data_IF_740611485406
#
_entry.id   IF_740611485406
#
_cell.length_a   1.000
_cell.length_b   1.000
_cell.length_c   1.000
_cell.angle_alpha   90.00
_cell.angle_beta   90.00
_cell.angle_gamma   90.00
#
_symmetry.space_group_name_H-M   'P 1'
#
loop_
_entity.id
_entity.type
_entity.pdbx_description
1 polymer ?
#
# COMPACT_ATOMS: atom_id res chain seq x y z
N UNK A 1 -19.49 -4.26 -27.50
CA UNK A 1 -20.17 -4.89 -26.40
C UNK A 1 -18.82 -4.10 -25.54
N UNK A 2 -18.58 -3.33 -24.45
CA UNK A 2 -18.13 -3.11 -23.80
C UNK A 2 -18.99 -2.93 -22.40
N UNK A 3 -18.72 -3.84 -21.57
CA UNK A 3 -18.93 -3.91 -20.40
C UNK A 3 -18.29 -2.44 -19.60
N UNK A 4 -18.21 -1.82 -19.26
CA UNK A 4 -17.87 -0.40 -18.31
C UNK A 4 -17.60 -1.75 -17.03
N UNK A 5 -16.38 -1.24 -16.79
CA UNK A 5 -15.80 -1.73 -15.35
C UNK A 5 -16.26 -0.67 -14.56
N UNK A 6 -17.04 -1.58 -13.26
CA UNK A 6 -17.39 -0.21 -12.23
C UNK A 6 -16.26 0.04 -12.11
N UNK A 7 -15.88 1.01 -11.41
CA UNK A 7 -14.12 1.20 -10.86
C UNK A 7 -13.73 0.71 -9.82
N UNK A 8 -15.27 0.74 -8.69
CA UNK A 8 -14.94 -0.33 -7.47
C UNK A 8 -15.29 -1.83 -7.89
N UNK A 9 -14.86 -2.38 -9.41
CA UNK A 9 -14.94 -3.81 -9.39
C UNK A 9 -13.62 -4.38 -9.76
N UNK A 10 -12.53 -3.55 -9.09
CA UNK A 10 -10.95 -4.03 -8.77
C UNK A 10 -10.80 -3.05 -7.80
N UNK A 11 -9.85 -4.26 -7.08
CA UNK A 11 -8.23 -3.27 -5.92
C UNK A 11 -7.84 -2.97 -6.70
N UNK A 12 -7.44 -1.56 -6.50
CA UNK A 12 -6.20 -0.82 -7.22
C UNK A 12 -5.15 -0.48 -6.09
N UNK A 13 -4.11 -0.36 -6.48
CA UNK A 13 -2.98 0.36 -5.39
C UNK A 13 -1.90 0.65 -5.85
N UNK A 14 -1.72 1.86 -6.34
CA UNK A 14 -0.87 2.74 -6.82
C UNK A 14 0.27 2.62 -7.32
N UNK A 15 1.04 3.26 -7.62
CA UNK A 15 2.58 3.04 -7.44
C UNK A 15 3.22 3.71 -5.91
N UNK A 16 4.07 3.27 -5.41
CA UNK A 16 5.01 3.78 -4.39
C UNK A 16 4.19 3.97 -2.96
N UNK A 17 2.99 3.36 -3.10
CA UNK A 17 2.08 2.69 -2.19
C UNK A 17 2.73 2.31 -1.25
N UNK A 18 2.80 2.50 0.69
CA UNK A 18 2.89 2.06 1.65
C UNK A 18 1.79 1.19 2.26
N UNK A 19 1.90 0.35 2.99
CA UNK A 19 0.91 -0.56 3.87
C UNK A 19 2.01 -0.26 4.89
N UNK A 20 2.58 -0.12 5.56
CA UNK A 20 2.73 -0.34 6.57
C UNK A 20 1.71 -1.20 8.21
N UNK A 21 1.70 -2.26 8.97
CA UNK A 21 1.26 -2.64 10.43
C UNK A 21 -0.26 -2.19 10.61
N UNK A 22 0.51 -0.53 10.48
CA UNK A 22 -1.04 0.32 11.16
C UNK A 22 -1.17 1.48 9.90
N UNK A 23 -1.06 1.95 8.92
CA UNK A 23 -1.11 2.36 8.04
C UNK A 23 -1.22 2.24 6.97
N UNK A 24 -2.11 2.36 5.68
CA UNK A 24 -2.03 2.32 4.72
C UNK A 24 -1.72 4.11 4.30
N UNK A 25 -0.30 4.65 3.52
CA UNK A 25 0.18 5.33 3.31
C UNK A 25 -0.01 5.89 1.74
N UNK A 26 -0.55 6.52 0.82
CA UNK A 26 0.11 6.91 -0.44
C UNK A 26 -0.19 8.42 -0.61
N UNK A 27 0.53 9.01 -1.64
CA UNK A 27 0.00 10.29 -2.25
C UNK A 27 -0.93 10.65 -2.45
N UNK A 28 -1.55 10.11 -3.56
CA UNK A 28 -2.85 9.98 -3.89
C UNK A 28 -4.14 9.70 -3.31
N UNK A 29 -5.46 9.90 -4.50
CA UNK A 29 -6.44 9.99 -3.19
C UNK A 29 -6.60 8.28 -2.49
N UNK A 30 -7.87 8.12 -2.08
CA UNK A 30 -8.30 6.88 -1.47
C UNK A 30 -9.40 6.82 -1.31
N UNK A 31 -9.72 6.17 -1.97
CA UNK A 31 -11.44 5.26 -2.70
C UNK A 31 -11.87 4.54 -1.83
N UNK A 32 -12.84 4.02 -0.99
CA UNK A 32 -13.29 3.26 -0.42
C UNK A 32 -14.51 2.89 -0.31
N UNK A 33 -15.16 1.63 -1.22
CA UNK A 33 -15.96 0.91 -1.88
C UNK A 33 -17.21 0.79 -0.31
N UNK A 34 -18.36 1.30 -0.65
CA UNK A 34 -19.46 0.43 0.30
C UNK A 34 -19.44 -0.47 1.26
N UNK A 35 -19.78 -1.09 1.76
CA UNK A 35 -19.72 -1.93 3.03
C UNK A 35 -18.21 -2.34 2.95
N UNK A 36 -17.29 -1.99 2.97
CA UNK A 36 -16.17 -2.61 3.42
C UNK A 36 -15.62 -2.37 4.52
N UNK A 37 -14.53 -2.69 5.43
CA UNK A 37 -13.96 -2.46 6.27
C UNK A 37 -12.39 -2.65 6.14
N UNK A 38 -11.52 -1.58 6.93
CA UNK A 38 -10.38 -1.17 6.79
C UNK A 38 -9.86 -1.09 8.29
N UNK A 39 -9.14 -2.26 8.85
CA UNK A 39 -8.60 -2.30 10.17
C UNK A 39 -7.50 -1.25 10.72
N UNK A 40 -6.42 -0.71 9.64
CA UNK A 40 -6.00 0.64 10.27
C UNK A 40 -6.29 1.85 9.85
N UNK A 41 -5.06 2.91 9.88
CA UNK A 41 -5.02 3.89 9.23
C UNK A 41 -5.26 4.17 8.17
N UNK A 42 -5.85 5.04 7.47
CA UNK A 42 -5.32 5.39 6.51
C UNK A 42 -4.81 6.84 5.76
N UNK A 43 -4.42 7.35 5.66
CA UNK A 43 -3.45 8.33 4.98
C UNK A 43 -3.41 8.74 3.37
N UNK A 44 -4.05 10.20 2.96
CA UNK A 44 -3.77 10.23 1.39
C UNK A 44 -4.42 11.73 1.52
N UNK A 45 -3.82 12.11 0.07
CA UNK A 45 -4.36 13.49 -0.44
C UNK A 45 -5.95 13.57 0.12
N UNK A 46 -7.01 12.82 -0.57
CA UNK A 46 -8.61 12.94 -0.43
C UNK A 46 -8.92 11.69 0.26
N UNK A 47 -9.76 11.39 1.09
CA UNK A 47 -10.37 10.18 1.19
C UNK A 47 -11.75 10.17 1.02
N UNK A 48 -12.32 9.21 0.48
CA UNK A 48 -13.84 9.30 0.23
C UNK A 48 -14.37 7.73 0.65
N UNK A 49 -15.12 7.71 1.42
CA UNK A 49 -15.79 6.38 1.67
C UNK A 49 -17.18 6.23 1.31
N UNK A 50 -17.26 5.10 0.50
CA UNK A 50 -18.85 5.00 0.59
C UNK A 50 -19.73 4.53 1.32
N UNK A 51 -20.74 4.26 1.15
CA UNK A 51 -21.45 3.79 2.35
C UNK A 51 -21.34 2.59 3.24
N UNK A 52 -21.51 2.42 5.19
CA UNK A 52 -21.27 1.69 5.47
C UNK A 52 -19.80 1.10 5.63
N UNK A 53 -19.21 1.82 5.60
CA UNK A 53 -17.50 1.78 5.82
C UNK A 53 -17.06 1.83 7.28
N UNK A 54 -16.00 0.99 7.56
CA UNK A 54 -16.02 1.00 8.73
C UNK A 54 -14.11 0.73 8.73
N UNK A 55 -13.54 1.80 9.59
CA UNK A 55 -12.22 2.33 9.91
C UNK A 55 -11.96 1.66 11.32
N UNK A 56 -10.69 0.72 11.44
CA UNK A 56 -10.41 0.55 12.40
C UNK A 56 -9.40 1.60 13.34
N UNK A 57 -8.74 2.29 12.54
CA UNK A 57 -7.69 3.11 12.62
C UNK A 57 -8.34 4.53 12.54
N UNK A 58 -7.30 5.54 12.40
CA UNK A 58 -7.59 7.22 11.93
C UNK A 58 -7.62 7.32 10.90
N UNK A 59 -8.31 8.53 10.38
CA UNK A 59 -7.86 8.82 9.03
C UNK A 59 -7.02 10.05 8.88
N UNK A 60 -6.76 10.55 7.96
CA UNK A 60 -5.46 11.55 7.67
C UNK A 60 -5.67 12.30 6.07
N UNK A 61 -6.53 12.83 6.40
CA UNK A 61 -6.56 13.61 4.66
C UNK A 61 -5.58 15.07 4.56
N UNK A 62 -5.24 14.81 3.46
CA UNK A 62 -4.43 16.57 3.43
C UNK A 62 -4.83 16.92 2.82
N UNK A 63 -6.04 16.93 2.04
CA UNK A 63 -7.01 17.70 1.00
C UNK A 63 -8.50 17.32 1.69
N UNK A 64 -9.63 17.25 1.27
CA UNK A 64 -10.65 16.64 1.71
C UNK A 64 -11.23 14.93 1.97
N UNK A 65 -12.21 15.26 3.12
CA UNK A 65 -12.42 13.87 3.72
C UNK A 65 -13.96 13.65 3.56
N UNK A 66 -14.62 12.32 2.91
CA UNK A 66 -15.53 12.64 2.38
C UNK A 66 -16.05 10.89 3.17
N UNK A 67 -16.95 11.00 4.28
CA UNK A 67 -17.85 9.46 4.56
C UNK A 67 -19.25 9.71 4.59
N UNK A 68 -19.77 8.74 3.50
CA UNK A 68 -20.98 8.39 3.26
C UNK A 68 -21.92 7.94 4.65
N UNK A 69 -23.24 7.62 4.21
CA UNK A 69 -23.94 7.35 5.75
C UNK A 69 -23.44 6.31 6.00
N UNK A 70 -23.54 6.04 7.37
CA UNK A 70 -23.47 4.87 8.53
C UNK A 70 -22.32 4.64 8.41
N UNK A 71 -21.13 5.56 8.15
CA UNK A 71 -19.56 5.08 8.41
C UNK A 71 -19.18 5.06 9.36
N UNK A 72 -18.75 4.61 9.97
CA UNK A 72 -17.93 4.27 11.33
C UNK A 72 -16.44 4.68 11.26
N UNK A 73 -15.56 5.19 12.28
CA UNK A 73 -14.25 5.52 12.71
C UNK A 73 -13.84 5.61 13.44
N UNK A 74 -13.44 4.52 14.24
CA UNK A 74 -12.67 4.01 15.84
C UNK A 74 -12.05 5.19 16.09
N UNK A 75 -10.70 5.73 15.35
CA UNK A 75 -9.87 6.63 15.77
C UNK A 75 -10.58 8.17 15.52
N UNK A 76 -8.72 9.25 15.32
CA UNK A 76 -9.36 10.64 15.32
C UNK A 76 -9.73 10.33 13.76
N UNK A 77 -9.99 12.01 12.90
CA UNK A 77 -10.41 12.19 11.73
C UNK A 77 -9.82 13.27 11.72
N UNK A 78 -8.61 13.41 10.71
CA UNK A 78 -7.90 14.79 10.43
C UNK A 78 -7.56 15.06 8.89
N UNK A 79 -8.37 16.45 8.89
CA UNK A 79 -8.73 16.56 7.39
C UNK A 79 -7.91 18.52 7.69
N UNK A 80 -7.17 18.29 6.05
CA UNK A 80 -6.39 19.48 5.81
C UNK A 80 -7.30 20.66 4.98
N UNK A 81 -8.20 20.06 4.43
CA UNK A 81 -9.09 20.98 3.73
C UNK A 81 -10.96 20.81 3.94
N UNK A 82 -11.65 20.75 3.49
CA UNK A 82 -12.88 20.42 4.10
C UNK A 82 -13.63 18.91 4.73
N UNK A 83 -14.48 18.61 4.82
CA UNK A 83 -15.14 17.62 5.66
C UNK A 83 -16.39 17.45 5.63
N UNK A 84 -17.03 15.91 4.55
CA UNK A 84 -18.51 16.19 4.57
C UNK A 84 -18.68 14.92 5.15
N UNK A 85 -19.28 15.02 6.31
CA UNK A 85 -20.09 13.76 6.87
C UNK A 85 -21.57 13.79 6.62
N UNK A 86 -21.60 12.23 6.17
CA UNK A 86 -23.44 11.46 5.72
C UNK A 86 -23.92 11.53 7.01
N UNK A 87 -25.41 11.14 7.08
CA UNK A 87 -26.28 10.80 7.68
C UNK A 87 -25.50 9.44 8.70
N UNK A 88 -25.57 9.67 9.81
CA UNK A 88 -25.17 8.82 11.20
C UNK A 88 -23.74 8.44 10.91
N UNK A 89 -23.31 8.89 10.62
CA UNK A 89 -21.50 8.77 10.96
C UNK A 89 -21.24 8.95 12.27
N UNK A 90 -19.97 7.71 12.79
CA UNK A 90 -20.04 7.86 14.00
C UNK A 90 -18.56 8.30 14.05
N UNK A 91 -17.51 8.89 14.70
CA UNK A 91 -15.87 8.75 15.06
C UNK A 91 -15.68 8.98 16.46
N UNK A 92 -15.28 7.92 16.31
CA UNK A 92 -14.89 7.79 17.83
C UNK A 92 -13.36 8.22 18.81
N UNK A 93 -12.86 9.05 17.57
CA UNK A 93 -11.83 10.08 18.16
C UNK A 93 -12.83 11.41 18.15
N UNK A 94 -11.80 12.20 17.78
CA UNK A 94 -11.95 13.72 17.59
C UNK A 94 -11.81 13.94 16.30
N UNK A 95 -12.58 14.94 15.62
CA UNK A 95 -12.45 15.52 14.61
C UNK A 95 -12.09 17.10 14.07
N UNK A 96 -11.12 16.94 13.63
CA UNK A 96 -10.02 18.01 13.25
C UNK A 96 -10.59 18.43 11.60
N UNK A 97 -10.68 19.61 11.17
CA UNK A 97 -11.12 19.72 9.66
C UNK A 97 -10.16 21.35 9.90
N UNK A 98 -9.32 21.48 8.94
CA UNK A 98 -8.93 22.67 8.45
C UNK A 98 -9.53 24.16 7.76
N UNK A 99 -10.28 22.91 6.87
CA UNK A 99 -11.59 24.04 6.34
C UNK A 99 -12.80 24.01 6.68
N UNK A 100 -13.79 23.94 5.74
CA UNK A 100 -15.58 23.57 6.52
C UNK A 100 -15.80 22.96 6.97
N UNK A 101 -17.10 22.36 7.25
CA UNK A 101 -17.40 21.35 7.43
C UNK A 101 -18.68 20.99 7.54
N UNK A 102 -19.47 19.99 6.39
CA UNK A 102 -20.63 19.63 5.93
C UNK A 102 -21.04 18.33 6.81
N UNK A 103 -21.97 18.30 8.01
CA UNK A 103 -22.12 17.54 9.15
C UNK A 103 -23.85 17.23 8.73
N UNK A 104 -24.37 16.06 8.07
CA UNK A 104 -25.13 15.37 8.59
C UNK A 104 -26.25 15.02 9.61
N UNK A 105 -27.34 14.65 9.15
CA UNK A 105 -28.30 14.50 10.64
C UNK A 105 -27.57 12.94 11.23
N UNK A 106 -27.98 12.68 12.82
CA UNK A 106 -27.53 11.91 13.78
C UNK A 106 -26.02 11.52 13.67
N UNK A 107 -25.08 12.31 13.34
CA UNK A 107 -23.53 12.34 13.60
C UNK A 107 -23.33 12.43 14.89
N UNK A 108 -22.47 11.71 15.14
CA UNK A 108 -21.58 11.47 16.79
C UNK A 108 -20.35 11.38 16.66
N UNK A 109 -19.94 12.17 17.56
CA UNK A 109 -18.30 12.00 17.30
C UNK A 109 -17.58 12.26 19.31
N UNK A 110 -17.56 11.49 19.74
CA UNK A 110 -17.42 10.71 21.03
C UNK A 110 -16.23 11.97 21.65
N UNK A 111 -14.92 12.23 21.44
CA UNK A 111 -14.02 13.48 21.62
C UNK A 111 -14.00 14.79 20.93
N UNK A 112 -15.34 15.33 20.14
CA UNK A 112 -15.88 16.47 20.05
C UNK A 112 -14.54 16.33 18.38
N UNK A 113 -15.24 17.57 18.17
CA UNK A 113 -14.70 18.22 16.82
C UNK A 113 -14.31 19.90 17.31
N UNK A 114 -13.40 20.33 16.01
CA UNK A 114 -13.04 21.57 15.54
C UNK A 114 -12.76 21.71 14.43
N UNK A 115 -12.90 22.97 14.24
CA UNK A 115 -13.48 23.27 12.52
C UNK A 115 -12.25 24.98 12.97
N UNK A 116 -11.73 25.16 11.29
CA UNK A 116 -11.51 26.54 11.34
C UNK A 116 -12.03 27.36 10.07
N UNK A 117 -13.41 26.65 9.58
CA UNK A 117 -13.94 27.07 8.64
C UNK A 117 -15.50 26.97 9.08
N UNK A 118 -16.31 27.21 8.27
CA UNK A 118 -17.47 27.20 8.29
C UNK A 118 -18.47 25.78 8.64
N UNK A 119 -19.62 25.68 9.66
CA UNK A 119 -20.19 24.17 10.10
C UNK A 119 -21.17 24.54 9.63
N UNK A 120 -21.88 23.59 8.66
CA UNK A 120 -23.11 23.88 7.75
C UNK A 120 -23.26 22.22 8.19
N UNK A 121 -24.66 22.52 9.02
CA UNK A 121 -25.50 21.33 9.21
C UNK A 121 -26.74 21.14 8.50
N UNK A 122 -26.16 20.20 7.49
CA UNK A 122 -27.16 19.47 6.37
C UNK A 122 -26.74 18.44 6.10
N UNK A 123 -27.56 17.23 5.79
CA UNK A 123 -26.81 15.99 4.78
C UNK A 123 -25.93 16.12 3.59
N UNK A 124 -24.75 15.77 3.14
CA UNK A 124 -24.21 16.03 2.05
C UNK A 124 -24.96 15.09 1.26
N UNK A 125 -25.06 15.41 0.42
CA UNK A 125 -25.69 14.43 -1.03
C UNK A 125 -24.44 13.30 -1.24
N UNK A 126 -25.20 11.92 -1.35
CA UNK A 126 -24.24 10.91 -1.79
C UNK A 126 -22.86 11.01 -3.07
N UNK A 127 -22.22 10.49 -2.89
CA UNK A 127 -20.88 11.03 -4.03
C UNK A 127 -21.53 10.91 -5.24
N UNK A 128 -21.79 9.99 -5.42
CA UNK A 128 -22.85 9.37 -6.45
C UNK A 128 -23.78 9.92 -6.49
N UNK A 129 -24.69 11.07 -6.07
CA UNK A 129 -25.60 11.33 -6.58
C UNK A 129 -24.81 12.88 -6.80
N UNK A 130 -23.94 13.43 -6.59
CA UNK A 130 -23.41 14.45 -6.23
C UNK A 130 -22.64 15.17 -7.74
N UNK A 131 -22.12 13.66 -8.33
CA UNK A 131 -21.98 13.53 -9.56
C UNK A 131 -22.55 13.32 -10.55
N UNK A 132 -24.23 12.83 -10.64
CA UNK A 132 -24.89 12.84 -11.50
C UNK A 132 -25.49 14.26 -11.74
N UNK A 133 -25.73 15.11 -10.32
CA UNK A 133 -25.78 16.15 -10.33
C UNK A 133 -25.03 17.54 -11.44
N UNK A 134 -24.04 17.32 -11.22
CA UNK A 134 -22.67 18.21 -11.52
C UNK A 134 -23.06 18.14 -12.94
N UNK A 135 -22.69 16.25 -13.74
CA UNK A 135 -22.46 16.19 -14.83
C UNK A 135 -24.11 17.09 -15.68
N UNK A 136 -24.89 16.40 -15.21
CA UNK A 136 -26.23 16.93 -15.47
C UNK A 136 -26.31 18.41 -15.39
N UNK A 137 -25.63 18.99 -14.65
CA UNK A 137 -25.85 20.79 -15.29
C UNK A 137 -25.04 20.86 -15.80
N UNK A 138 -23.62 20.50 -16.34
CA UNK A 138 -23.42 21.12 -17.38
C UNK A 138 -23.38 20.60 -18.56
N UNK A 139 -24.16 19.65 -18.38
CA UNK A 139 -25.01 19.59 -19.99
C UNK A 139 -26.56 20.18 -20.21
N UNK A 140 -26.63 20.41 -19.23
CA UNK A 140 -27.86 21.33 -19.10
C UNK A 140 -27.38 22.87 -19.53
N UNK A 141 -26.84 23.09 -19.21
CA UNK A 141 -25.72 24.71 -19.62
C UNK A 141 -25.09 24.50 -20.70
N UNK A 142 -25.02 23.68 -21.60
CA UNK A 142 -24.66 23.42 -22.57
C UNK A 142 -22.93 23.53 -22.70
N UNK A 143 -22.11 23.20 -21.58
CA UNK A 143 -20.85 23.01 -21.23
C UNK A 143 -20.79 21.29 -21.37
N UNK A 144 -21.30 20.75 -22.72
CA UNK A 144 -20.36 19.47 -23.13
C UNK A 144 -19.26 18.68 -22.54
N UNK A 145 -17.75 20.61 -23.35
CA UNK A 145 -16.95 20.28 -23.11
C UNK A 145 -15.97 19.73 -21.85
N UNK A 146 -17.04 20.65 -20.62
CA UNK A 146 -16.68 20.66 -19.40
C UNK A 146 -17.35 18.95 -18.40
N UNK A 147 -18.34 18.98 -19.09
CA UNK A 147 -18.92 17.57 -18.59
C UNK A 147 -18.00 16.53 -18.88
N UNK A 148 -17.69 16.74 -20.08
CA UNK A 148 -16.42 15.71 -21.22
C UNK A 148 -15.48 15.55 -20.09
N UNK A 149 -14.33 17.34 -19.85
CA UNK A 149 -13.02 17.19 -19.51
C UNK A 149 -13.49 16.47 -17.82
N UNK A 150 -14.77 16.47 -16.62
CA UNK A 150 -14.78 16.31 -15.81
C UNK A 150 -14.95 15.12 -16.23
N UNK A 151 -15.46 14.05 -16.42
CA UNK A 151 -15.56 12.86 -16.90
C UNK A 151 -14.28 12.03 -17.44
N UNK A 152 -13.79 12.88 -18.07
CA UNK A 152 -12.19 12.23 -18.45
C UNK A 152 -11.34 12.38 -17.32
N UNK A 153 -11.23 13.57 -16.61
CA UNK A 153 -10.29 13.49 -15.59
C UNK A 153 -10.47 12.54 -14.05
N UNK A 154 -11.99 11.88 -14.07
CA UNK A 154 -12.18 10.58 -13.29
C UNK A 154 -11.91 9.92 -14.02
N UNK A 155 -11.68 9.00 -15.27
CA UNK A 155 -11.61 8.10 -15.81
C UNK A 155 -10.60 8.22 -16.55
N UNK A 156 -9.60 9.16 -16.30
CA UNK A 156 -8.05 9.63 -17.24
C UNK A 156 -7.37 8.72 -16.30
N UNK A 157 -6.69 7.39 -16.69
CA UNK A 157 -5.56 6.47 -16.32
C UNK A 157 -4.69 7.37 -16.30
N UNK A 158 -3.98 8.56 -16.97
CA UNK A 158 -3.23 9.42 -16.74
C UNK A 158 -3.16 10.77 -15.90
N UNK A 159 -4.03 10.49 -14.91
CA UNK A 159 -3.75 10.95 -14.13
C UNK A 159 -2.59 10.92 -13.27
N UNK A 160 -1.98 11.94 -12.85
CA UNK A 160 -0.10 11.48 -11.97
C UNK A 160 -0.06 11.31 -11.08
N UNK A 161 -1.48 10.36 -10.24
CA UNK A 161 -1.81 10.07 -8.91
C UNK A 161 -2.82 8.96 -9.20
N UNK A 162 -2.93 7.90 -9.60
CA UNK A 162 -3.78 6.82 -9.96
C UNK A 162 -4.31 6.74 -8.06
N UNK A 163 -5.76 6.51 -7.86
CA UNK A 163 -6.22 6.53 -6.88
C UNK A 163 -5.87 5.08 -5.89
N UNK A 164 -5.65 4.86 -4.73
CA UNK A 164 -6.14 3.66 -4.07
C UNK A 164 -7.76 3.43 -3.95
N UNK A 165 -7.86 1.95 -5.21
CA UNK A 165 -9.12 1.93 -5.19
C UNK A 165 -9.61 0.72 -4.12
N UNK A 166 -10.19 0.85 -2.71
CA UNK A 166 -10.62 -0.43 -2.04
C UNK A 166 -12.05 -0.93 -2.56
N UNK A 167 -12.15 -2.24 -3.52
CA UNK A 167 -13.82 -2.34 -3.80
C UNK A 167 -14.99 -2.42 -2.79
N UNK A 168 -16.10 -2.51 -3.52
CA UNK A 168 -16.98 -2.55 -2.95
C UNK A 168 -16.82 -4.44 -1.68
N UNK A 169 -17.30 -4.19 -0.06
CA UNK A 169 -17.56 -5.56 0.51
C UNK A 169 -16.33 -5.68 0.62
N UNK A 170 -15.12 -5.17 0.67
CA UNK A 170 -13.40 -5.20 0.88
C UNK A 170 -13.02 -5.79 2.51
N UNK A 171 -12.42 -6.60 2.85
CA UNK A 171 -11.89 -6.29 4.44
C UNK A 171 -10.40 -6.42 3.63
N UNK A 172 -9.92 -5.52 4.82
CA UNK A 172 -8.15 -4.85 4.59
C UNK A 172 -8.22 -4.89 6.01
N UNK A 173 -6.57 -5.43 5.61
CA UNK A 173 -5.96 -5.76 7.20
C UNK A 173 -4.41 -5.70 7.26
N UNK A 174 -4.10 -6.10 8.29
CA UNK A 174 -2.76 -6.29 8.70
C UNK A 174 -2.15 -8.20 8.22
N UNK A 175 -3.55 -8.55 8.87
CA UNK A 175 -3.05 -10.02 8.26
C UNK A 175 -3.61 -10.26 6.73
N UNK A 176 -4.50 -9.28 6.14
CA UNK A 176 -5.36 -10.04 5.16
C UNK A 176 -6.09 -8.68 4.61
N UNK A 177 -6.12 -9.03 3.15
CA UNK A 177 -6.29 -8.26 2.12
C UNK A 177 -7.18 -8.92 1.18
N UNK A 178 -8.83 -9.00 1.81
CA UNK A 178 -9.74 -9.85 1.34
C UNK A 178 -10.52 -9.34 0.13
N UNK A 179 -10.63 -9.12 -1.42
CA UNK A 179 -11.36 -8.64 -2.24
C UNK A 179 -12.03 -10.03 -2.64
N UNK A 180 -13.08 -9.84 -3.67
CA UNK A 180 -13.76 -10.43 -4.52
C UNK A 180 -13.38 -10.27 -5.47
N UNK A 181 -13.18 -9.07 -6.31
CA UNK A 181 -12.43 -8.52 -7.65
C UNK A 181 -11.33 -9.02 -7.54
N UNK A 182 -11.21 -8.60 -8.91
CA UNK A 182 -9.00 -8.73 -9.43
C UNK A 182 -8.68 -7.59 -8.34
N UNK A 183 -7.56 -7.72 -8.03
CA UNK A 183 -6.64 -6.82 -7.67
C UNK A 183 -5.40 -6.97 -8.43
N UNK A 184 -4.93 -5.42 -8.73
CA UNK A 184 -3.60 -4.87 -9.32
C UNK A 184 -3.09 -4.10 -8.27
N UNK A 185 -1.61 -4.65 -8.32
CA UNK A 185 -0.82 -3.62 -7.80
C UNK A 185 0.15 -2.80 -8.84
N UNK A 186 0.34 -1.50 -9.12
CA UNK A 186 1.46 -0.95 -9.56
C UNK A 186 2.79 -1.10 -9.06
N UNK A 187 3.83 -0.25 -9.37
CA UNK A 187 5.33 -0.59 -9.13
C UNK A 187 5.90 -0.13 -7.88
N UNK A 188 7.15 -0.06 -6.98
CA UNK A 188 7.41 0.10 -5.98
C UNK A 188 6.83 0.38 -4.99
N UNK A 189 5.53 -0.81 -4.60
CA UNK A 189 4.76 -1.01 -3.26
C UNK A 189 5.43 -1.21 -2.35
N UNK A 190 5.31 -1.06 -1.01
CA UNK A 190 5.84 -2.22 -0.20
C UNK A 190 4.44 -2.24 0.89
N UNK A 191 3.76 -3.85 0.68
CA UNK A 191 2.80 -4.00 1.06
C UNK A 191 2.87 -5.08 2.12
N UNK A 192 2.52 -4.68 3.81
CA UNK A 192 2.25 -5.61 4.77
C UNK A 192 0.89 -6.32 4.34
N UNK A 193 0.63 -7.45 5.10
CA UNK A 193 -0.66 -8.51 5.17
C UNK A 193 -0.82 -9.48 3.47
N UNK A 194 -1.38 -10.40 3.38
CA UNK A 194 -1.96 -11.28 2.84
C UNK A 194 -2.94 -11.14 2.00
N UNK A 195 -2.68 -11.18 0.54
CA UNK A 195 -3.39 -10.10 -0.65
C UNK A 195 -4.57 -11.98 -1.18
N UNK A 196 -5.84 -11.79 -0.69
CA UNK A 196 -6.52 -12.53 -1.52
C UNK A 196 -7.76 -11.95 -2.39
N UNK A 197 -7.29 -12.44 -3.61
CA UNK A 197 -8.35 -11.96 -4.62
C UNK A 197 -9.00 -12.48 -5.80
N UNK A 198 -9.90 -12.25 -6.23
CA UNK A 198 -10.18 -13.17 -7.83
C UNK A 198 -9.23 -13.47 -8.49
N UNK A 199 -8.37 -12.65 -9.32
CA UNK A 199 -6.78 -12.80 -9.69
C UNK A 199 -6.22 -11.25 -9.52
N UNK A 200 -4.78 -11.63 -9.04
CA UNK A 200 -3.81 -10.72 -8.74
C UNK A 200 -2.56 -10.42 -9.67
N UNK A 201 -2.52 -9.17 -10.06
CA UNK A 201 -1.73 -8.64 -11.01
C UNK A 201 -0.37 -7.67 -10.39
N UNK A 202 0.84 -7.64 -9.75
CA UNK A 202 1.69 -7.57 -9.37
C UNK A 202 2.41 -6.92 -10.21
N UNK A 203 2.51 -5.25 -9.97
CA UNK A 203 3.95 -4.72 -10.77
C UNK A 203 5.27 -4.84 -10.50
N UNK A 204 6.22 -3.90 -10.66
CA UNK A 204 7.52 -4.44 -10.59
C UNK A 204 8.03 -3.75 -9.68
N UNK A 205 8.82 -4.20 -8.99
CA UNK A 205 9.90 -4.09 -7.90
C UNK A 205 9.14 -3.73 -6.58
N UNK A 206 8.41 -4.30 -6.34
CA UNK A 206 7.66 -4.69 -5.27
C UNK A 206 8.03 -5.25 -4.52
N UNK A 207 7.61 -5.12 -2.86
CA UNK A 207 8.06 -5.91 -1.98
C UNK A 207 7.04 -6.28 -0.96
N UNK A 208 5.65 -7.62 -0.76
CA UNK A 208 4.84 -8.07 -0.25
C UNK A 208 6.04 -8.89 0.70
N UNK A 209 4.91 -7.96 2.04
CA UNK A 209 5.37 -8.96 3.19
C UNK A 209 3.86 -9.62 3.77
N UNK A 210 3.87 -10.74 3.13
CA UNK A 210 2.69 -12.20 2.92
C UNK A 210 2.89 -12.37 1.86
N UNK A 211 1.56 -13.39 1.53
CA UNK A 211 1.75 -14.54 1.08
C UNK A 211 0.51 -14.07 -0.48
N UNK A 212 0.41 -13.90 -1.63
CA UNK A 212 -0.55 -14.24 -2.48
C UNK A 212 -1.50 -15.03 -2.55
N UNK A 213 -2.79 -15.25 -3.23
CA UNK A 213 -3.92 -16.06 -3.45
C UNK A 213 -4.73 -15.27 -3.91
N UNK A 214 -4.68 -16.17 -5.08
CA UNK A 214 -5.73 -15.88 -6.18
C UNK A 214 -7.26 -17.06 -6.43
N UNK A 215 -7.82 -17.00 -6.87
CA UNK A 215 -9.04 -18.00 -7.26
C UNK A 215 -8.55 -18.58 -8.75
N UNK A 216 -8.37 -17.41 -9.84
CA UNK A 216 -7.81 -17.96 -11.08
C UNK A 216 -5.99 -17.01 -11.04
N UNK A 217 -5.83 -16.33 -11.74
CA UNK A 217 -4.02 -16.07 -12.20
C UNK A 217 -3.62 -15.33 -11.17
N UNK A 218 -2.59 -15.60 -11.35
CA UNK A 218 -1.42 -14.51 -10.44
C UNK A 218 -0.12 -14.51 -11.65
N UNK A 219 -0.17 -12.56 -11.89
CA UNK A 219 0.87 -12.59 -12.26
C UNK A 219 2.06 -11.59 -11.45
N UNK A 220 2.88 -11.81 -11.42
CA UNK A 220 4.15 -11.36 -10.72
C UNK A 220 5.51 -10.16 -11.60
N UNK A 221 4.99 -9.32 -11.64
CA UNK A 221 6.07 -8.14 -12.27
C UNK A 221 7.40 -8.15 -12.06
N UNK A 222 8.32 -8.02 -12.74
CA UNK A 222 9.69 -7.92 -12.56
C UNK A 222 10.90 -6.85 -11.43
N UNK A 223 11.32 -7.73 -10.70
CA UNK A 223 12.18 -7.59 -10.01
C UNK A 223 11.44 -7.38 -8.40
N UNK A 224 10.33 -7.92 -8.49
CA UNK A 224 9.57 -8.18 -7.34
C UNK A 224 9.85 -9.11 -6.46
N UNK A 225 9.94 -8.53 -4.88
CA UNK A 225 10.03 -9.70 -3.99
C UNK A 225 8.84 -10.46 -2.94
N UNK A 226 8.65 -11.37 -2.82
CA UNK A 226 7.42 -11.74 -2.07
C UNK A 226 8.07 -12.90 -1.14
N UNK A 227 7.74 -12.10 0.71
CA UNK A 227 7.87 -12.94 1.13
C UNK A 227 6.85 -13.81 1.80
N UNK A 228 6.08 -14.53 1.13
CA UNK A 228 5.29 -15.32 1.61
C UNK A 228 4.97 -16.65 0.32
N UNK A 229 4.27 -16.96 0.46
CA UNK A 229 3.50 -18.09 -0.83
C UNK A 229 2.65 -17.88 -1.73
N UNK A 230 2.74 -18.12 -3.27
CA UNK A 230 2.01 -17.97 -3.66
C UNK A 230 0.95 -19.00 -4.38
N UNK A 231 -0.43 -19.12 -4.08
CA UNK A 231 -1.03 -19.98 -4.74
C UNK A 231 -1.99 -19.59 -5.40
N UNK A 232 -2.60 -19.95 -6.17
CA UNK A 232 -4.10 -20.09 -6.87
C UNK A 232 -5.12 -21.48 -7.10
N UNK A 233 -5.51 -21.43 -6.84
CA UNK A 233 -6.92 -22.39 -7.08
C UNK A 233 -7.06 -23.23 -8.21
N UNK A 234 -7.42 -22.12 -9.35
CA UNK A 234 -7.54 -22.91 -10.73
C UNK A 234 -7.42 -21.90 -11.67
N UNK A 235 -5.96 -21.21 -11.39
CA UNK A 235 -5.36 -20.50 -12.55
C UNK A 235 -3.90 -20.70 -12.47
N UNK A 236 -3.12 -19.56 -13.88
CA UNK A 236 -1.98 -19.84 -13.62
C UNK A 236 -1.10 -18.95 -12.98
N UNK A 237 0.45 -19.33 -12.94
CA UNK A 237 0.72 -18.46 -12.25
C UNK A 237 2.05 -18.10 -13.18
N UNK A 238 2.14 -16.60 -13.27
CA UNK A 238 3.26 -15.77 -14.01
C UNK A 238 4.13 -15.34 -13.22
N UNK A 239 5.12 -15.62 -13.59
CA UNK A 239 6.43 -14.87 -12.92
C UNK A 239 7.56 -13.78 -13.70
N UNK A 240 7.97 -12.66 -13.64
CA UNK A 240 8.95 -12.24 -14.09
C UNK A 240 10.23 -12.05 -13.98
N UNK A 241 10.87 -11.32 -14.52
CA UNK A 241 12.26 -11.29 -14.47
C UNK A 241 12.65 -11.12 -13.55
N UNK A 242 13.98 -11.45 -12.49
CA UNK A 242 14.49 -11.22 -11.36
C UNK A 242 13.21 -11.26 -9.95
N UNK A 243 12.63 -11.63 -10.32
CA UNK A 243 11.41 -11.87 -9.21
C UNK A 243 11.71 -13.03 -8.06
N UNK A 244 11.89 -12.73 -6.66
CA UNK A 244 12.26 -13.86 -5.84
C UNK A 244 11.03 -13.73 -4.78
N UNK A 245 10.89 -15.04 -4.43
CA UNK A 245 9.47 -15.78 -3.78
C UNK A 245 10.10 -16.85 -2.87
N UNK A 246 10.19 -16.35 -1.54
CA UNK A 246 11.08 -17.29 -0.58
C UNK A 246 10.16 -18.27 0.10
N UNK A 247 8.73 -18.07 -0.29
CA UNK A 247 7.78 -19.21 0.14
C UNK A 247 7.49 -20.85 -1.22
N UNK A 248 6.63 -21.06 -1.03
CA UNK A 248 5.67 -22.21 -1.80
C UNK A 248 5.24 -21.51 -3.19
N UNK A 249 5.50 -22.06 -4.00
CA UNK A 249 4.78 -21.90 -5.25
C UNK A 249 3.20 -22.84 -5.92
N UNK A 250 2.53 -22.64 -5.69
CA UNK A 250 1.31 -23.54 -5.98
C UNK A 250 0.06 -22.97 -7.25
N UNK A 251 0.05 -23.91 -8.14
CA UNK A 251 -0.43 -23.43 -9.18
C UNK A 251 -1.34 -24.46 -10.00
N UNK A 252 -2.25 -24.07 -11.26
CA UNK A 252 -2.37 -25.23 -11.98
C UNK A 252 -1.46 -25.47 -13.04
N UNK A 253 -1.10 -23.68 -14.11
CA UNK A 253 0.60 -23.76 -14.74
C UNK A 253 1.20 -22.90 -13.78
N UNK A 254 2.32 -23.26 -14.16
CA UNK A 254 3.32 -22.31 -13.59
C UNK A 254 5.04 -21.80 -14.67
N UNK A 255 4.44 -20.75 -15.23
CA UNK A 255 5.44 -20.26 -15.86
C UNK A 255 6.66 -19.50 -14.86
N UNK A 256 7.55 -19.39 -15.28
CA UNK A 256 8.70 -18.85 -14.76
C UNK A 256 9.50 -18.43 -15.48
N UNK A 257 10.39 -17.39 -15.36
CA UNK A 257 11.17 -16.34 -15.89
C UNK A 257 12.60 -17.05 -15.26
N UNK A 258 13.71 -17.42 -16.40
CA UNK A 258 14.44 -18.06 -16.82
C UNK A 258 15.59 -17.20 -14.98
N UNK A 259 15.13 -15.94 -14.76
CA UNK A 259 16.15 -14.86 -13.85
C UNK A 259 15.19 -15.18 -12.80
N UNK A 260 14.42 -15.91 -12.22
CA UNK A 260 13.44 -15.78 -11.36
C UNK A 260 13.95 -16.70 -9.87
N UNK A 261 13.62 -16.46 -9.14
CA UNK A 261 14.38 -17.17 -7.88
C UNK A 261 13.39 -17.87 -7.09
N UNK A 262 12.70 -18.91 -7.01
CA UNK A 262 12.11 -19.56 -5.86
C UNK A 262 12.56 -20.48 -4.76
N UNK A 263 12.75 -19.90 -3.31
CA UNK A 263 13.10 -20.72 -2.54
C UNK A 263 13.04 -21.99 -2.02
N UNK A 264 11.06 -21.57 -1.79
CA UNK A 264 10.22 -22.92 -1.44
C UNK A 264 10.01 -23.68 -2.49
N UNK A 265 9.25 -25.27 -2.13
CA UNK A 265 8.50 -25.63 -3.29
C UNK A 265 7.62 -25.22 -3.79
N UNK A 266 8.07 -25.57 -5.77
CA UNK A 266 6.89 -25.39 -6.80
C UNK A 266 5.76 -26.39 -7.15
N UNK A 267 5.13 -26.86 -6.79
CA UNK A 267 3.91 -27.45 -7.04
C UNK A 267 2.98 -26.91 -8.77
N UNK A 268 2.89 -27.57 -9.66
CA UNK A 268 1.98 -27.31 -10.73
C UNK A 268 0.92 -28.56 -10.64
N UNK A 269 0.06 -28.58 -11.23
CA UNK A 269 -1.03 -29.82 -11.59
C UNK A 269 -0.66 -29.61 -12.32
N UNK A 270 -0.58 -29.09 -13.53
CA UNK A 270 -0.34 -29.27 -15.30
C UNK A 270 0.88 -29.17 -15.39
N UNK A 271 1.35 -28.13 -16.11
CA UNK A 271 2.52 -27.59 -16.82
C UNK A 271 3.65 -26.67 -15.82
N UNK A 272 4.77 -26.78 -16.41
CA UNK A 272 5.93 -25.47 -15.38
C UNK A 272 6.73 -25.91 -16.73
N UNK A 273 6.38 -24.46 -17.04
CA UNK A 273 6.94 -23.74 -18.53
C UNK A 273 8.27 -22.79 -17.88
N UNK A 274 9.27 -22.55 -18.55
CA UNK A 274 10.41 -21.37 -18.60
C UNK A 274 10.28 -20.78 -19.38
N UNK A 275 9.96 -19.11 -19.39
CA UNK A 275 9.88 -18.15 -20.80
C UNK A 275 11.10 -17.20 -20.48
N UNK A 276 11.44 -16.94 -21.45
CA UNK A 276 12.46 -15.35 -21.11
C UNK A 276 11.63 -13.85 -21.46
N UNK A 277 10.58 -14.48 -21.62
CA UNK A 277 9.54 -12.98 -21.94
C UNK A 277 9.04 -12.33 -20.82
N UNK A 278 8.44 -10.94 -20.86
CA UNK A 278 7.98 -10.00 -19.72
C UNK A 278 6.28 -10.66 -19.55
N UNK A 279 5.83 -10.48 -18.59
CA UNK A 279 4.85 -10.96 -17.98
C UNK A 279 3.65 -9.74 -17.92
N UNK A 280 4.48 -8.92 -17.91
CA UNK A 280 3.48 -7.43 -17.81
C UNK A 280 3.06 -6.76 -19.74
N UNK A 281 1.87 -6.49 -19.96
CA UNK A 281 1.88 -5.91 -21.49
C UNK A 281 2.17 -4.28 -21.40
N UNK A 282 2.05 -4.23 -20.09
CA UNK A 282 2.63 -2.47 -20.04
C UNK A 282 4.12 -2.15 -20.53
N UNK A 283 4.36 -1.21 -21.33
CA UNK A 283 6.04 -0.91 -21.31
C UNK A 283 6.23 -0.80 -19.69
N UNK A 284 7.76 -1.04 -19.80
CA UNK A 284 8.75 -0.77 -18.54
C UNK A 284 9.06 0.49 -18.66
N UNK A 285 8.20 2.11 -18.08
CA UNK A 285 9.09 3.11 -18.15
C UNK A 285 10.61 3.32 -17.85
N UNK A 286 10.54 2.55 -16.74
CA UNK A 286 11.96 2.98 -15.89
C UNK A 286 12.91 2.29 -16.71
N UNK A 287 12.81 1.20 -17.43
CA UNK A 287 13.26 0.34 -18.32
C UNK A 287 14.00 1.24 -19.84
N UNK A 288 12.99 1.87 -20.07
CA UNK A 288 12.76 2.57 -21.39
C UNK A 288 13.50 3.62 -20.87
N UNK A 289 13.28 4.53 -19.91
CA UNK A 289 14.18 5.41 -19.60
C UNK A 289 15.70 5.24 -19.09
N UNK A 290 15.78 3.97 -18.48
CA UNK A 290 16.94 3.43 -18.39
C UNK A 290 18.23 3.10 -19.65
N UNK A 291 16.82 2.51 -20.58
CA UNK A 291 17.99 1.94 -21.90
C UNK A 291 18.12 3.35 -22.84
N UNK A 292 16.89 4.39 -22.74
CA UNK A 292 17.48 5.63 -23.65
C UNK A 292 18.93 6.38 -22.70
N UNK A 293 19.00 6.27 -21.46
CA UNK A 293 19.87 6.74 -20.69
C UNK A 293 21.33 5.83 -21.20
N UNK A 294 21.29 4.64 -21.15
CA UNK A 294 22.88 4.04 -21.60
C UNK A 294 22.86 4.25 -23.56
N UNK A 295 22.12 4.02 -23.58
CA UNK A 295 22.12 4.26 -24.97
C UNK A 295 23.04 5.95 -25.73
N UNK A 296 22.10 7.07 -24.86
CA UNK A 296 23.04 8.14 -24.26
C UNK A 296 24.83 7.99 -23.84
N UNK A 297 24.95 7.28 -22.73
CA UNK A 297 25.94 7.29 -22.61
C UNK A 297 26.93 6.53 -23.51
N UNK A 298 26.91 5.41 -24.35
CA UNK A 298 27.42 4.82 -25.36
C UNK A 298 27.55 5.73 -26.58
N UNK A 299 27.10 6.73 -26.54
CA UNK A 299 26.86 8.00 -27.71
C UNK A 299 28.02 8.72 -27.46
N UNK A 300 28.23 9.26 -26.15
CA UNK A 300 29.65 9.90 -25.76
C UNK A 300 30.84 9.48 -25.47
N UNK A 301 30.80 8.06 -25.59
CA UNK A 301 31.98 7.13 -25.30
C UNK A 301 32.70 7.06 -27.19
N UNK A 302 32.05 7.34 -27.96
CA UNK A 302 32.78 7.09 -29.60
C UNK A 302 33.80 8.35 -29.88
N UNK A 303 33.30 9.66 -28.79
CA UNK A 303 34.56 11.22 -29.32
C UNK A 303 35.89 10.97 -28.37
N UNK A 304 36.24 10.06 -28.02
CA UNK A 304 37.50 10.25 -27.16
C UNK A 304 38.42 9.02 -27.39
N UNK A 305 38.52 8.71 -28.41
CA UNK A 305 40.00 7.80 -29.06
C UNK A 305 40.34 8.18 -30.48
N UNK A 306 41.32 9.32 -30.39
CA UNK A 306 41.77 9.67 -31.60
C UNK A 306 43.32 10.89 -31.36
N UNK A 307 44.09 10.29 -31.14
CA UNK A 307 45.52 10.86 -31.37
C UNK A 307 46.62 10.38 -30.91
N UNK A 308 47.17 9.37 -31.90
CA UNK A 308 48.71 8.93 -31.49
C UNK A 308 49.72 10.04 -32.06
N UNK A 309 50.72 10.24 -31.48
CA UNK A 309 52.33 10.59 -31.57
C UNK A 309 53.24 10.32 -30.78
N UNK A 310 53.93 9.26 -31.34
CA UNK A 310 55.25 9.15 -30.61
C UNK A 310 56.13 10.42 -30.49
N UNK A 311 57.46 9.79 -29.13
CA UNK A 311 58.64 9.91 -29.46
C UNK A 311 59.14 9.25 -28.50
N UNK A 312 60.80 9.08 -29.12
CA UNK A 312 61.09 8.21 -28.38
C UNK A 312 62.45 8.39 -27.54
N UNK A 313 63.07 7.07 -27.00
CA UNK A 313 64.57 7.14 -26.60
C UNK A 313 65.34 6.59 -25.38
N UNK A 314 65.77 6.11 -25.16
CA UNK A 314 66.72 5.03 -24.25
C UNK A 314 66.52 4.51 -22.56
N UNK A 315 66.93 3.80 -22.31
CA UNK A 315 66.91 2.97 -21.51
C UNK A 315 67.63 4.26 -20.05
N UNK A 316 67.47 3.58 -18.61
CA UNK A 316 68.94 2.93 -18.11
C UNK A 316 67.64 2.35 -16.65
N UNK A 317 68.55 1.61 -16.18
CA UNK A 317 68.72 0.95 -14.73
C UNK A 317 68.48 1.35 -13.48
N UNK A 318 67.54 0.62 -12.66
CA UNK A 318 68.07 0.46 -11.18
C UNK A 318 66.91 0.98 -10.16
N UNK A 319 67.29 0.60 -9.20
CA UNK A 319 67.06 0.22 -7.65
C UNK A 319 65.73 0.95 -7.01
N UNK A 320 65.25 -0.82 -6.72
CA UNK A 320 64.21 -0.79 -5.06
C UNK A 320 64.87 0.26 -4.58
N UNK A 321 63.83 0.56 -3.24
CA UNK A 321 63.76 0.59 -2.14
C UNK A 321 62.67 0.49 -1.30
N UNK A 322 62.21 -1.15 -0.54
CA UNK A 322 61.69 -0.59 0.18
C UNK A 322 61.06 0.33 1.26
N UNK A 323 59.89 0.80 2.41
CA UNK A 323 59.57 0.80 3.59
C UNK A 323 58.00 0.54 3.81
N UNK A 324 57.48 -0.05 3.96
CA UNK A 324 56.43 -0.43 5.01
C UNK A 324 56.48 0.48 6.61
N UNK A 325 55.59 0.53 7.58
CA UNK A 325 55.02 1.93 7.79
C UNK A 325 55.84 1.62 9.61
N UNK A 326 55.54 3.02 9.88
CA UNK A 326 55.73 2.94 11.67
C UNK A 326 54.14 3.03 12.17
N UNK A 327 53.64 1.96 12.58
CA UNK A 327 53.19 1.47 13.61
C UNK A 327 53.85 2.70 14.82
N UNK A 328 52.95 3.16 15.89
CA UNK A 328 52.81 3.20 17.44
C UNK A 328 51.50 2.78 18.13
N UNK A 329 51.43 1.74 18.35
CA UNK A 329 50.89 1.55 19.90
C UNK A 329 51.44 2.37 20.77
N UNK A 330 49.96 2.77 21.81
CA UNK A 330 50.16 2.33 23.31
C UNK A 330 49.28 3.15 24.19
N UNK A 331 48.04 2.42 24.56
CA UNK A 331 47.49 1.95 26.18
C UNK A 331 47.54 2.98 27.13
N UNK A 332 46.48 3.15 27.51
CA UNK A 332 45.91 2.52 29.09
C UNK A 332 44.89 1.90 29.07
N UNK A 333 45.05 0.38 29.72
CA UNK A 333 43.48 -0.31 30.14
C UNK A 333 43.45 0.64 31.62
N UNK A 334 42.63 0.40 32.25
CA UNK A 334 41.65 -0.60 32.56
C UNK A 334 41.08 -1.33 34.07
N UNK A 335 40.46 -1.09 34.55
CA UNK A 335 39.45 -2.09 35.44
C UNK A 335 38.11 -1.72 36.26
N UNK A 336 36.84 -2.02 35.95
CA UNK A 336 36.75 -3.38 36.28
C UNK A 336 36.30 -3.10 37.62
N UNK A 337 34.58 -2.86 38.10
CA UNK A 337 34.02 -3.80 39.21
C UNK A 337 32.42 -4.00 39.24
N UNK A 338 32.04 -5.12 39.18
CA UNK A 338 31.06 -5.29 40.23
C UNK A 338 31.53 -6.23 41.87
N UNK A 339 30.81 -6.13 42.69
CA UNK A 339 30.19 -6.73 42.75
C UNK A 339 28.77 -6.65 43.95
N UNK A 340 27.56 -7.74 43.47
CA UNK A 340 26.47 -8.26 44.04
C UNK A 340 26.77 -7.71 45.72
N UNK A 341 25.17 -7.52 46.39
CA UNK A 341 25.09 -8.43 47.70
C UNK A 341 23.55 -7.67 47.93
N UNK A 342 22.80 -8.85 48.41
CA UNK A 342 21.63 -9.22 48.64
C UNK A 342 21.16 -8.25 50.13
N UNK A 343 20.37 -8.46 50.65
CA UNK A 343 18.84 -8.86 51.30
C UNK A 343 17.72 -8.96 51.64
N UNK A 344 17.26 -9.57 52.35
CA UNK A 344 15.82 -10.60 52.35
C UNK A 344 15.12 -9.60 53.32
N UNK A 345 13.93 -9.86 53.02
CA UNK A 345 12.48 -9.71 54.11
C UNK A 345 11.17 -10.53 53.40
N UNK A 346 10.49 -11.01 52.82
CA UNK A 346 9.19 -12.08 53.73
C UNK A 346 8.60 -10.93 54.44
N UNK A 347 6.88 -11.52 54.47
CA UNK A 347 6.67 -12.92 54.40
C UNK A 347 4.93 -13.08 53.65
N UNK A 348 4.46 -14.24 52.80
CA UNK A 348 3.26 -14.74 52.77
C UNK A 348 2.52 -14.78 54.03
N UNK A 349 1.32 -15.60 53.22
CA UNK A 349 -0.09 -15.56 52.84
C UNK A 349 -1.24 -15.10 54.20
N UNK A 350 -2.39 -14.92 53.90
CA UNK A 350 -3.83 -15.13 55.19
C UNK A 350 -4.50 -15.19 53.99
N UNK A 351 -5.04 -16.48 53.94
CA UNK A 351 -6.21 -17.39 54.27
C UNK A 351 -7.96 -16.87 53.50
N UNK A 352 -8.57 -17.48 53.16
CA UNK A 352 -9.69 -17.77 52.56
C UNK A 352 -10.38 -18.46 54.16
N UNK A 353 -11.79 -17.32 54.01
CA UNK A 353 -12.55 -17.84 54.91
C UNK A 353 -14.13 -18.00 53.67
N UNK A 354 -14.75 -19.00 54.02
CA UNK A 354 -15.78 -19.09 53.07
C UNK A 354 -16.61 -18.33 54.00
N UNK A 355 -18.01 -18.17 53.25
CA UNK A 355 -19.42 -18.43 53.18
C UNK A 355 -20.63 -17.52 53.60
N UNK A 356 -21.66 -18.00 53.01
CA UNK A 356 -23.08 -17.35 53.38
C UNK A 356 -23.03 -16.41 52.82
N UNK A 357 -23.78 -16.40 51.50
CA UNK A 357 -25.10 -17.00 50.90
C UNK A 357 -26.41 -15.95 51.00
N UNK A 358 -26.94 -16.11 50.24
CA UNK A 358 -28.44 -15.71 49.65
C UNK A 358 -28.94 -15.00 48.37
N UNK A 359 -29.06 -15.75 47.64
CA UNK A 359 -30.27 -15.57 46.34
C UNK A 359 -31.72 -16.51 47.10
N UNK A 360 -32.35 -15.81 47.02
CA UNK A 360 -33.45 -16.70 46.30
C UNK A 360 -34.57 -16.04 45.10
N UNK A 361 -34.49 -16.37 43.67
CA UNK A 361 -35.69 -16.79 43.29
C UNK A 361 -36.16 -15.79 42.38
N UNK A 362 -36.72 -15.92 41.42
CA UNK A 362 -37.87 -15.11 40.32
C UNK A 362 -38.77 -15.58 40.57
N UNK A 363 -39.83 -15.17 40.49
CA UNK A 363 -41.43 -15.39 40.68
C UNK A 363 -42.21 -14.73 39.30
N UNK A 364 -42.88 -15.41 38.56
CA UNK A 364 -44.19 -14.61 37.32
C UNK A 364 -44.17 -13.95 36.13
#
# INVERSE_FOLDING_TARGET
MLFRSDPLDELTIPDGTTVEEHDLVTDGDVLVGGQSTVEFGVRGRNVIAGERVRFGGHIEAEGDCRLDMWCDVADNVLVGEDAYLGERVHVGGQLKVAGDIDIGDDVDIEEGFEANGWIVIRNPMPTIVFLFVYLGQLLRIGEEEAAENALSTLLDEDSEDEPVVIPRGATVSDDAWRVSTPARMGDDCRIHGNIRAEDVTVGRDNVIFGSLRAKGDIVVGRGSDVKGNVTTRNGDVEIGPGVKIWGDVRAENVRLHENATVDGTIRASGEIQLHTDDVLDDPDEDAEAMAEMAAEMEGESAESEGSEHDEAGEANEDETTDTEPPESDAVEKGDSEEPDESDEQRERPVTAVEDDGEQPDPAS
#
